data_IF_068894931463
#
_entry.id   IF_068894931463
#
_cell.length_a   1.000
_cell.length_b   1.000
_cell.length_c   1.000
_cell.angle_alpha   90.00
_cell.angle_beta   90.00
_cell.angle_gamma   90.00
#
_symmetry.space_group_name_H-M   'P 1'
#
loop_
_entity.id
_entity.type
_entity.pdbx_description
1 polymer ?
#
# COMPACT_ATOMS: atom_id res chain seq x y z
N UNK A 1 2.58 -38.90 -8.78
CA UNK A 1 3.82 -37.33 -9.21
C UNK A 1 3.08 -36.82 -10.63
N UNK A 2 2.35 -35.53 -10.64
CA UNK A 2 2.16 -35.32 -12.10
C UNK A 2 3.41 -35.34 -13.08
N UNK A 3 2.85 -35.38 -14.10
CA UNK A 3 4.43 -35.07 -15.28
C UNK A 3 4.48 -34.15 -15.25
N UNK A 4 5.94 -34.03 -15.94
CA UNK A 4 6.43 -32.16 -16.27
C UNK A 4 5.67 -31.52 -17.26
N UNK A 5 4.76 -31.66 -18.27
CA UNK A 5 3.96 -31.28 -18.84
C UNK A 5 2.76 -30.76 -18.21
N UNK A 6 2.12 -31.68 -17.19
CA UNK A 6 0.72 -31.05 -16.14
C UNK A 6 1.43 -30.14 -15.43
N UNK A 7 2.81 -30.46 -14.86
CA UNK A 7 3.35 -29.43 -13.72
C UNK A 7 4.13 -27.87 -14.50
N UNK A 8 4.05 -28.24 -15.93
CA UNK A 8 4.07 -26.77 -16.43
C UNK A 8 2.57 -26.16 -16.51
N UNK A 9 2.02 -26.66 -16.83
CA UNK A 9 0.58 -25.49 -17.48
C UNK A 9 0.13 -25.20 -15.27
N UNK A 10 0.47 -26.24 -14.48
CA UNK A 10 0.15 -25.39 -13.35
C UNK A 10 1.20 -24.24 -13.16
N UNK A 11 2.26 -24.29 -13.47
CA UNK A 11 3.14 -23.28 -13.39
C UNK A 11 2.76 -21.61 -13.81
N UNK A 12 2.09 -22.01 -15.44
CA UNK A 12 1.62 -20.87 -15.97
C UNK A 12 0.36 -20.49 -15.25
N UNK A 13 -0.20 -21.31 -14.97
CA UNK A 13 -1.58 -21.06 -14.15
C UNK A 13 -1.30 -19.73 -12.77
N UNK A 14 -0.71 -20.52 -12.33
CA UNK A 14 0.26 -20.23 -10.50
C UNK A 14 0.50 -18.68 -10.87
N UNK A 15 1.62 -18.55 -11.85
CA UNK A 15 2.20 -17.40 -11.92
C UNK A 15 1.33 -16.57 -12.57
N UNK A 16 0.46 -16.66 -13.45
CA UNK A 16 -0.99 -15.95 -13.81
C UNK A 16 -1.53 -15.26 -12.71
N UNK A 17 -1.98 -16.05 -12.04
CA UNK A 17 -2.66 -15.83 -10.87
C UNK A 17 -2.05 -14.96 -9.72
N UNK A 18 -0.90 -15.30 -9.75
CA UNK A 18 -0.13 -14.10 -8.69
C UNK A 18 0.22 -12.99 -9.12
N UNK A 19 0.31 -12.89 -11.20
CA UNK A 19 0.19 -11.47 -11.42
C UNK A 19 -0.83 -10.75 -11.38
N UNK A 20 -1.88 -11.54 -11.52
CA UNK A 20 -3.49 -10.94 -11.26
C UNK A 20 -3.07 -9.86 -9.90
N UNK A 21 -2.97 -10.93 -8.55
CA UNK A 21 -3.14 -10.06 -7.22
C UNK A 21 -1.94 -8.91 -7.26
N UNK A 22 -0.83 -9.60 -7.53
CA UNK A 22 0.32 -8.47 -7.84
C UNK A 22 -0.17 -7.26 -8.30
N UNK A 23 -0.85 -6.53 -9.44
CA UNK A 23 -1.24 -5.85 -10.41
C UNK A 23 -2.50 -5.47 -9.57
N UNK A 24 -3.18 -6.21 -8.70
CA UNK A 24 -4.75 -5.47 -7.74
C UNK A 24 -4.13 -4.80 -6.58
N UNK A 25 -2.82 -5.41 -6.06
CA UNK A 25 -2.02 -4.87 -4.94
C UNK A 25 -1.99 -3.49 -5.39
N UNK A 26 -0.77 -3.11 -6.64
CA UNK A 26 -0.19 -2.18 -7.28
C UNK A 26 -1.81 -0.99 -7.67
N UNK A 27 -2.63 -1.32 -8.19
CA UNK A 27 -3.35 -0.77 -8.45
C UNK A 27 -4.46 -0.29 -6.90
N UNK A 28 -4.65 -1.00 -5.59
CA UNK A 28 -5.40 -0.64 -4.47
C UNK A 28 -4.13 0.34 -3.85
N UNK A 29 -2.36 0.33 -4.40
CA UNK A 29 -1.79 1.43 -3.87
C UNK A 29 -1.73 2.76 -4.57
N UNK A 30 -1.67 2.49 -5.76
CA UNK A 30 -2.38 3.86 -6.69
C UNK A 30 -3.37 4.61 -6.16
N UNK A 31 -4.77 3.72 -6.42
CA UNK A 31 -6.04 4.39 -5.83
C UNK A 31 -6.00 5.33 -4.76
N UNK A 32 -5.49 4.60 -3.47
CA UNK A 32 -6.00 5.09 -2.28
C UNK A 32 -4.60 6.29 -1.95
N UNK A 33 -3.43 6.32 -2.54
CA UNK A 33 -2.21 8.11 -2.91
C UNK A 33 -3.51 8.83 -3.69
N UNK A 34 -4.23 8.63 -4.61
CA UNK A 34 -5.33 9.50 -5.23
C UNK A 34 -6.42 9.78 -4.26
N UNK A 35 -6.80 8.89 -3.56
CA UNK A 35 -8.00 9.25 -2.44
C UNK A 35 -7.55 10.02 -1.43
N UNK A 36 -5.99 9.63 -0.85
CA UNK A 36 -5.13 10.59 -0.18
C UNK A 36 -5.42 11.91 -0.69
N UNK A 37 -4.92 12.71 -1.40
CA UNK A 37 -4.80 14.01 -2.07
C UNK A 37 -6.62 14.65 -1.77
N UNK A 38 -7.58 13.57 -2.28
CA UNK A 38 -9.03 14.16 -2.39
C UNK A 38 -9.43 14.35 -1.36
N UNK A 39 -9.32 13.44 0.42
CA UNK A 39 -9.60 13.23 1.65
C UNK A 39 -9.14 14.76 2.09
N UNK A 40 -7.68 14.64 2.17
CA UNK A 40 -6.94 16.16 2.63
C UNK A 40 -7.51 16.99 2.22
N UNK A 41 -7.72 17.60 0.61
CA UNK A 41 -8.31 18.75 -0.03
C UNK A 41 -9.31 19.16 0.45
N UNK A 42 -10.62 18.17 0.93
CA UNK A 42 -11.76 18.05 1.21
C UNK A 42 -11.82 18.61 2.65
N UNK A 43 -11.05 17.85 3.16
CA UNK A 43 -10.60 18.32 4.55
C UNK A 43 -10.73 19.49 5.35
N UNK A 44 -9.70 20.26 4.29
CA UNK A 44 -8.75 21.46 4.20
C UNK A 44 -9.98 22.55 3.77
N UNK A 45 -10.59 22.34 3.09
CA UNK A 45 -11.80 23.21 1.92
C UNK A 45 -13.08 23.27 3.33
N UNK A 46 -13.30 22.23 3.99
CA UNK A 46 -14.46 22.33 4.90
C UNK A 46 -14.07 22.89 5.91
N UNK A 47 -12.49 22.89 6.20
CA UNK A 47 -12.47 24.21 7.69
C UNK A 47 -12.71 25.71 6.71
N UNK A 48 -12.26 25.81 6.02
CA UNK A 48 -12.19 27.55 4.94
C UNK A 48 -13.76 27.84 5.14
N UNK A 49 -14.84 27.10 5.55
CA UNK A 49 -15.89 28.07 5.53
C UNK A 49 -16.49 28.17 6.86
N UNK A 50 -15.83 27.73 7.85
CA UNK A 50 -16.46 28.07 9.38
C UNK A 50 -15.59 29.10 9.60
N UNK A 51 -16.37 30.32 10.08
CA UNK A 51 -16.16 31.42 10.26
C UNK A 51 -15.37 31.65 11.61
N UNK A 52 -14.61 33.07 10.87
CA UNK A 52 -13.07 33.13 11.95
C UNK A 52 -13.52 33.92 13.12
N UNK A 53 -13.99 32.72 14.23
CA UNK A 53 -14.32 32.94 15.42
C UNK A 53 -13.33 31.67 16.38
N UNK A 54 -13.02 32.52 17.22
CA UNK A 54 -12.58 31.60 18.29
C UNK A 54 -11.41 31.09 18.62
N UNK A 55 -10.05 31.81 19.02
CA UNK A 55 -8.92 31.04 19.89
C UNK A 55 -9.40 29.52 20.00
N UNK A 56 -8.62 28.45 19.44
CA UNK A 56 -8.35 27.49 19.61
C UNK A 56 -8.12 26.62 18.08
N UNK A 57 -7.72 27.51 16.83
CA UNK A 57 -8.02 26.60 15.80
C UNK A 57 -7.19 25.85 15.25
N UNK A 58 -5.71 25.76 15.99
CA UNK A 58 -4.41 25.02 15.57
C UNK A 58 -4.90 23.37 15.27
N UNK A 59 -5.81 23.26 16.61
CA UNK A 59 -6.39 21.82 16.28
C UNK A 59 -7.29 21.45 15.16
N UNK A 60 -7.90 22.13 14.65
CA UNK A 60 -8.95 21.82 13.24
C UNK A 60 -8.20 21.63 12.38
N UNK A 61 -7.28 21.73 12.22
CA UNK A 61 -5.95 21.85 10.86
C UNK A 61 -5.62 20.46 10.96
N UNK A 62 -5.46 19.88 12.35
CA UNK A 62 -4.70 18.12 12.42
C UNK A 62 -5.64 17.33 11.48
N UNK A 63 -6.96 17.63 11.61
CA UNK A 63 -8.24 16.72 11.31
C UNK A 63 -7.78 16.11 9.64
N UNK A 64 -6.80 16.94 8.83
CA UNK A 64 -6.17 16.74 7.80
C UNK A 64 -5.25 15.44 7.44
N UNK A 65 -4.68 15.45 8.88
CA UNK A 65 -3.50 14.62 9.20
C UNK A 65 -4.50 13.24 9.29
N UNK A 66 -5.85 13.40 9.54
CA UNK A 66 -6.71 11.42 9.66
C UNK A 66 -6.49 11.04 8.79
N UNK A 67 -7.14 11.37 7.43
CA UNK A 67 -6.85 10.35 5.90
C UNK A 67 -5.38 10.37 5.90
N UNK A 68 -5.05 11.24 5.89
CA UNK A 68 -3.17 10.99 5.75
C UNK A 68 -2.85 10.33 6.15
N UNK A 69 -2.66 9.87 7.74
CA UNK A 69 -2.05 8.70 8.18
C UNK A 69 -2.75 7.39 8.03
N UNK A 70 -4.13 7.38 7.52
CA UNK A 70 -4.83 6.48 7.56
C UNK A 70 -4.47 5.34 6.12
N UNK A 71 -3.82 6.12 5.23
CA UNK A 71 -4.15 6.27 3.84
C UNK A 71 -2.35 6.02 4.05
N UNK A 72 -1.63 6.53 4.65
CA UNK A 72 0.02 6.14 4.49
C UNK A 72 -0.10 4.76 5.21
N UNK A 73 -0.43 4.24 6.59
CA UNK A 73 -0.78 3.15 6.57
C UNK A 73 -0.79 2.05 5.69
N UNK A 74 -2.28 2.08 4.98
CA UNK A 74 -2.77 1.20 4.25
C UNK A 74 -2.45 0.86 2.62
N UNK A 75 -1.56 2.35 2.24
CA UNK A 75 -0.79 1.93 1.03
C UNK A 75 0.78 1.34 1.74
N UNK A 76 1.53 1.70 2.83
CA UNK A 76 2.22 0.56 2.51
C UNK A 76 1.91 -0.93 3.29
N UNK A 77 0.58 -1.40 4.08
CA UNK A 77 0.23 -2.42 3.46
C UNK A 77 -0.27 -3.07 2.22
N UNK A 78 -0.79 -2.47 1.37
CA UNK A 78 -0.74 -2.97 0.05
C UNK A 78 0.60 -3.40 -0.43
N UNK A 79 1.72 -2.57 -0.52
CA UNK A 79 3.16 -2.58 -1.05
C UNK A 79 3.62 -4.11 -0.09
N UNK A 80 3.35 -3.93 0.97
CA UNK A 80 4.17 -5.29 2.05
C UNK A 80 3.21 -6.62 1.59
N UNK A 81 1.87 -6.69 1.13
CA UNK A 81 1.35 -7.53 0.22
C UNK A 81 2.36 -8.09 -0.83
N UNK A 82 2.14 -7.01 -1.98
CA UNK A 82 2.69 -7.14 -3.74
C UNK A 82 4.27 -7.65 -3.13
N UNK A 83 5.34 -7.22 -2.23
CA UNK A 83 5.85 -7.73 -2.00
C UNK A 83 6.35 -9.24 -1.61
N UNK A 84 5.35 -9.44 -0.74
CA UNK A 84 5.40 -11.21 -0.28
C UNK A 84 4.63 -12.10 -1.90
N UNK A 85 3.61 -11.79 -2.18
CA UNK A 85 3.38 -11.82 -3.34
C UNK A 85 4.93 -12.01 -4.77
N UNK A 86 5.33 -11.14 -4.78
CA UNK A 86 6.17 -11.36 -5.39
C UNK A 86 7.63 -12.40 -5.22
N UNK A 87 7.98 -12.68 -3.63
CA UNK A 87 8.29 -13.64 -3.14
C UNK A 87 7.88 -15.08 -3.07
N UNK A 88 6.42 -14.99 -3.76
CA UNK A 88 5.58 -16.14 -3.33
C UNK A 88 6.10 -16.85 -5.92
N UNK A 89 5.96 -15.43 -6.37
CA UNK A 89 6.15 -15.73 -7.26
C UNK A 89 8.00 -16.12 -7.79
N UNK A 90 8.45 -15.74 -7.26
CA UNK A 90 10.36 -16.57 -7.76
C UNK A 90 9.76 -17.86 -7.26
N UNK A 91 9.70 -17.86 -5.95
CA UNK A 91 9.23 -19.35 -5.42
C UNK A 91 8.62 -20.49 -6.38
N UNK A 92 7.69 -20.35 -6.54
CA UNK A 92 7.19 -20.87 -7.75
C UNK A 92 7.59 -20.82 -8.95
N UNK A 93 8.66 -19.89 -9.72
CA UNK A 93 9.02 -20.01 -10.48
C UNK A 93 10.42 -21.11 -10.69
N UNK A 94 10.79 -20.87 -9.13
CA UNK A 94 11.79 -21.52 -9.44
C UNK A 94 11.74 -22.94 -8.71
N UNK A 95 10.61 -23.59 -8.03
CA UNK A 95 10.24 -24.94 -7.71
C UNK A 95 9.33 -25.90 -8.48
N UNK A 96 8.22 -25.20 -8.98
CA UNK A 96 7.30 -25.91 -9.46
C UNK A 96 7.55 -27.28 -10.19
N UNK A 97 8.73 -27.01 -11.50
CA UNK A 97 8.73 -28.28 -12.08
C UNK A 97 9.20 -29.15 -11.74
N UNK A 98 9.92 -28.81 -10.43
CA UNK A 98 10.96 -30.11 -9.88
C UNK A 98 9.78 -30.75 -8.53
N UNK A 99 8.65 -29.63 -7.91
CA UNK A 99 7.77 -29.94 -6.50
C UNK A 99 6.50 -29.96 -6.76
N UNK A 100 5.50 -30.31 -6.51
CA UNK A 100 4.40 -30.84 -6.71
C UNK A 100 3.60 -29.98 -5.06
N UNK A 101 5.10 -29.65 -4.20
CA UNK A 101 4.48 -29.26 -3.02
C UNK A 101 3.77 -28.00 -3.02
N UNK A 102 2.60 -27.54 -2.03
CA UNK A 102 1.82 -26.18 -1.94
C UNK A 102 1.16 -26.01 -3.62
N UNK A 103 0.96 -27.06 -4.16
CA UNK A 103 0.02 -26.95 -5.57
C UNK A 103 -1.20 -25.72 -5.78
N UNK A 104 -1.16 -24.89 -6.20
CA UNK A 104 -2.37 -23.91 -6.26
C UNK A 104 -2.36 -23.07 -4.56
N UNK A 105 -1.58 -23.38 -3.76
CA UNK A 105 -1.66 -22.91 -2.47
C UNK A 105 -1.08 -21.14 -2.80
N UNK A 106 -2.10 -20.09 -2.84
CA UNK A 106 -1.61 -18.74 -3.21
C UNK A 106 -1.76 -17.82 -1.92
N UNK A 107 -1.06 -18.75 -0.69
CA UNK A 107 -0.80 -17.93 0.88
C UNK A 107 0.37 -17.19 0.60
N UNK A 108 0.46 -16.03 0.25
CA UNK A 108 2.33 -15.18 0.57
C UNK A 108 2.55 -15.46 2.04
N UNK A 109 2.27 -15.64 3.10
CA UNK A 109 1.86 -15.58 4.22
C UNK A 109 3.08 -15.98 4.56
N UNK A 110 3.46 -17.14 4.20
CA UNK A 110 4.63 -18.41 3.99
C UNK A 110 6.48 -17.52 3.72
N UNK A 111 6.32 -16.18 2.95
CA UNK A 111 6.82 -15.35 2.65
C UNK A 111 7.21 -13.78 3.79
N UNK A 112 6.57 -13.97 4.73
CA UNK A 112 6.64 -12.75 5.93
C UNK A 112 7.90 -12.32 6.68
N UNK A 113 8.21 -13.54 6.85
CA UNK A 113 9.55 -13.40 7.32
C UNK A 113 10.67 -12.78 6.01
N UNK A 114 10.60 -13.08 5.08
CA UNK A 114 11.59 -12.36 3.85
C UNK A 114 11.48 -11.08 3.38
N UNK A 115 10.53 -10.85 3.53
CA UNK A 115 9.53 -9.30 3.78
C UNK A 115 10.37 -8.39 4.37
N UNK A 116 10.29 -6.81 3.98
CA UNK A 116 10.33 -5.95 5.59
C UNK A 116 9.23 -5.72 6.30
N UNK A 117 9.46 -5.74 7.33
CA UNK A 117 8.11 -5.35 8.26
C UNK A 117 7.50 -3.92 7.38
N UNK A 118 6.28 -4.29 7.98
CA UNK A 118 5.14 -3.76 7.55
C UNK A 118 5.59 -1.33 7.57
N UNK A 119 5.58 -1.53 9.39
CA UNK A 119 6.50 -0.10 9.58
C UNK A 119 7.54 0.17 8.83
N UNK A 120 8.71 -0.85 8.21
CA UNK A 120 9.93 -0.05 7.84
C UNK A 120 9.43 0.37 6.48
N UNK A 121 8.57 -0.41 5.59
CA UNK A 121 7.89 -0.02 4.40
C UNK A 121 7.03 1.46 4.38
N UNK A 122 6.57 1.48 5.45
CA UNK A 122 5.47 2.78 5.82
C UNK A 122 6.67 3.81 5.90
N UNK A 123 8.09 3.92 5.81
CA UNK A 123 8.82 4.91 6.22
C UNK A 123 9.83 4.83 5.01
N UNK A 124 9.92 4.09 3.78
CA UNK A 124 10.31 3.67 3.01
C UNK A 124 10.17 4.66 1.82
N UNK A 125 11.91 5.49 1.15
CA UNK A 125 11.60 6.24 0.51
C UNK A 125 10.57 6.93 -0.23
N UNK A 126 9.92 5.78 -0.98
CA UNK A 126 8.65 6.42 -2.30
C UNK A 126 7.25 6.86 -1.47
N UNK A 127 7.15 6.12 -0.06
CA UNK A 127 6.15 6.38 0.96
C UNK A 127 6.30 7.81 1.59
N UNK A 128 7.37 8.02 2.17
CA UNK A 128 7.70 8.98 2.77
C UNK A 128 8.37 9.99 2.51
N UNK A 129 8.50 9.97 0.96
CA UNK A 129 8.49 11.63 -0.41
C UNK A 129 7.29 11.70 -0.36
N UNK A 130 6.07 10.95 -0.87
CA UNK A 130 4.54 11.37 -1.17
C UNK A 130 3.98 11.81 0.09
N UNK A 131 4.02 10.63 1.47
CA UNK A 131 3.08 11.52 2.27
C UNK A 131 3.78 12.44 2.59
N UNK A 132 5.03 12.65 3.19
CA UNK A 132 5.98 13.91 3.70
C UNK A 132 5.57 14.70 2.71
N UNK A 133 5.77 14.82 2.00
CA UNK A 133 5.52 16.47 0.85
C UNK A 133 3.72 16.90 1.19
N UNK A 134 3.12 15.99 1.13
CA UNK A 134 1.63 16.42 2.00
C UNK A 134 1.27 16.65 3.11
N UNK A 135 2.18 15.98 4.20
CA UNK A 135 2.05 16.49 5.39
C UNK A 135 2.72 17.85 4.92
N UNK A 136 4.02 18.40 5.22
CA UNK A 136 4.40 19.53 5.05
C UNK A 136 3.49 20.76 4.53
N UNK A 137 3.00 20.49 3.50
CA UNK A 137 1.78 21.41 2.25
C UNK A 137 0.37 21.53 3.67
N UNK A 138 0.04 20.24 4.72
CA UNK A 138 -0.77 20.85 5.53
C UNK A 138 -0.39 21.68 6.59
N UNK A 139 1.09 21.93 6.74
CA UNK A 139 1.64 22.53 8.29
C UNK A 139 1.75 23.38 7.61
N UNK A 140 2.28 23.75 5.98
CA UNK A 140 2.39 25.40 5.40
C UNK A 140 0.73 26.00 5.43
N UNK A 141 -0.09 25.35 5.20
CA UNK A 141 -1.31 25.55 5.18
C UNK A 141 -1.49 26.47 6.16
N UNK A 142 -2.13 25.13 7.75
CA UNK A 142 -2.08 25.62 8.35
C UNK A 142 -1.23 26.63 9.35
N UNK A 143 0.20 27.00 8.80
CA UNK A 143 0.98 28.29 9.55
C UNK A 143 0.61 29.61 8.56
N UNK A 144 -0.23 29.34 7.41
CA UNK A 144 -0.68 30.95 6.70
C UNK A 144 -1.85 31.58 7.19
N UNK A 145 -2.51 30.72 7.87
CA UNK A 145 -3.98 30.92 8.77
C UNK A 145 -3.82 31.46 10.22
N UNK A 146 -2.79 31.31 10.81
CA UNK A 146 -2.50 32.04 11.53
C UNK A 146 -2.46 32.90 11.76
#
# INVERSE_FOLDING_TARGET
MPDKETLREFLLKEVDLIQEIVKRMAFNSFMIKGWTLTLVVASLLLRGTKGTGTESQVWADFIAFIPLLVFWFLDAYFLWQERMYRKLYEWVVANRLATDEFLLDLNAYRFKEEVQSRFRIMFSTTLGWFYGAIAVLIVIYALRLF
#
